data_IF_543579258377
#
_entry.id   IF_543579258377
#
_cell.length_a   1.000
_cell.length_b   1.000
_cell.length_c   1.000
_cell.angle_alpha   90.00
_cell.angle_beta   90.00
_cell.angle_gamma   90.00
#
_symmetry.space_group_name_H-M   'P 1'
#
loop_
_entity.id
_entity.type
_entity.pdbx_description
1 polymer ?
#
# COMPACT_ATOMS: atom_id res chain seq x y z
N UNK A 1 11.44 34.45 -24.14
CA UNK A 1 11.64 33.73 -25.07
C UNK A 1 12.88 32.69 -24.63
N UNK A 2 12.90 31.73 -23.68
CA UNK A 2 12.66 30.60 -23.24
C UNK A 2 13.90 29.41 -23.90
N UNK A 3 14.75 29.67 -22.67
CA UNK A 3 15.56 28.95 -22.33
C UNK A 3 14.93 27.36 -21.29
N UNK A 4 14.76 26.19 -22.60
CA UNK A 4 14.18 25.22 -21.86
C UNK A 4 15.31 24.53 -21.70
N UNK A 5 15.84 24.17 -20.61
CA UNK A 5 16.95 23.20 -20.78
C UNK A 5 16.10 21.89 -20.82
N UNK A 6 16.44 21.46 -21.48
CA UNK A 6 15.76 19.57 -21.39
C UNK A 6 16.73 19.25 -20.25
N UNK A 7 16.38 19.20 -18.97
CA UNK A 7 16.97 18.10 -18.20
C UNK A 7 16.50 16.91 -18.58
N UNK A 8 17.70 15.68 -19.49
CA UNK A 8 17.58 14.96 -19.24
C UNK A 8 16.62 13.66 -18.31
N UNK A 9 15.65 13.26 -18.51
CA UNK A 9 15.42 12.21 -17.43
C UNK A 9 15.61 11.05 -17.39
N UNK A 10 16.42 11.33 -16.56
CA UNK A 10 17.50 10.33 -15.75
C UNK A 10 16.38 8.92 -15.70
N UNK A 11 16.11 8.14 -16.73
CA UNK A 11 14.97 7.21 -16.14
C UNK A 11 15.95 5.71 -15.16
N UNK A 12 15.58 6.04 -13.91
CA UNK A 12 16.03 5.75 -12.64
C UNK A 12 15.73 4.10 -13.17
N UNK A 13 16.38 2.99 -13.77
CA UNK A 13 15.82 1.46 -14.09
C UNK A 13 15.32 1.25 -12.87
N UNK A 14 15.60 1.57 -11.95
CA UNK A 14 15.34 1.10 -10.40
C UNK A 14 13.96 1.46 -10.67
N UNK A 15 13.00 1.78 -11.19
CA UNK A 15 11.63 2.46 -11.05
C UNK A 15 10.77 1.19 -11.57
N UNK A 16 11.36 0.27 -12.46
CA UNK A 16 10.75 -0.98 -13.31
C UNK A 16 11.05 -2.17 -12.28
N UNK A 17 11.63 -2.16 -11.23
CA UNK A 17 11.28 -3.63 -10.29
C UNK A 17 10.25 -3.31 -9.87
N UNK A 18 9.00 -3.05 -10.71
CA UNK A 18 8.21 -3.69 -10.83
C UNK A 18 8.05 -5.04 -10.48
N UNK A 19 8.26 -5.63 -9.09
CA UNK A 19 8.40 -6.97 -8.41
C UNK A 19 7.61 -7.75 -9.32
N UNK A 20 7.23 -8.45 -10.21
CA UNK A 20 6.02 -9.17 -10.03
C UNK A 20 5.32 -9.69 -8.79
N UNK A 21 4.40 -8.92 -8.32
CA UNK A 21 3.83 -8.87 -7.00
C UNK A 21 3.11 -10.14 -7.20
N UNK A 22 2.85 -11.36 -7.06
CA UNK A 22 2.40 -11.99 -7.11
C UNK A 22 1.72 -12.67 -5.38
N UNK A 23 1.62 -10.84 -4.50
CA UNK A 23 0.93 -11.21 -3.61
C UNK A 23 -0.72 -11.26 -4.03
N UNK A 24 -0.73 -12.32 -3.68
CA UNK A 24 -3.13 -12.39 -3.64
C UNK A 24 -3.27 -11.17 -3.52
N UNK A 25 -4.39 -11.11 -3.91
CA UNK A 25 -5.39 -9.24 -3.57
C UNK A 25 -5.13 -9.31 -2.28
N UNK A 26 -4.55 -7.87 -2.07
CA UNK A 26 -5.20 -7.20 -0.99
C UNK A 26 -6.51 -7.01 -0.30
N UNK A 27 -7.08 -6.98 -1.14
CA UNK A 27 -8.53 -6.95 -1.14
C UNK A 27 -9.45 -7.88 -0.08
N UNK A 28 -8.13 -9.64 0.10
CA UNK A 28 -9.14 -10.52 1.02
C UNK A 28 -8.99 -9.98 2.39
N UNK A 29 -10.20 -9.28 3.63
CA UNK A 29 -9.98 -9.35 4.67
C UNK A 29 -10.82 -10.31 5.93
N UNK A 30 -10.18 -11.61 4.89
CA UNK A 30 -10.94 -12.18 5.86
C UNK A 30 -10.54 -12.07 7.61
N UNK A 31 -11.00 -12.94 8.35
CA UNK A 31 -11.17 -12.92 9.88
C UNK A 31 -9.42 -13.08 10.28
N UNK A 32 -8.43 -13.59 9.59
CA UNK A 32 -7.42 -13.89 10.63
C UNK A 32 -6.48 -12.44 10.27
N UNK A 33 -6.88 -12.06 8.93
CA UNK A 33 -6.52 -10.27 8.28
C UNK A 33 -7.15 -9.15 9.50
N UNK A 34 -8.38 -9.72 9.79
CA UNK A 34 -9.39 -8.77 10.72
C UNK A 34 -8.79 -8.59 12.15
N UNK A 35 -8.37 -10.04 12.72
CA UNK A 35 -7.73 -9.61 14.17
C UNK A 35 -5.93 -8.92 13.51
N UNK A 36 -5.20 -9.24 12.54
CA UNK A 36 -3.99 -9.17 12.61
C UNK A 36 -4.01 -7.22 12.71
N UNK A 37 -5.48 -6.82 11.66
CA UNK A 37 -5.81 -5.22 11.62
C UNK A 37 -5.94 -4.81 12.99
N UNK A 38 -6.73 -5.06 13.58
CA UNK A 38 -7.01 -4.48 15.14
C UNK A 38 -5.69 -4.51 16.20
N UNK A 39 -5.46 -5.56 15.91
CA UNK A 39 -4.20 -5.80 17.19
C UNK A 39 -3.01 -4.54 16.72
N UNK A 40 -2.96 -4.29 15.10
CA UNK A 40 -1.96 -3.52 15.39
C UNK A 40 -2.26 -2.07 15.00
N UNK A 41 -4.38 -1.94 15.08
CA UNK A 41 -4.40 -0.22 15.30
C UNK A 41 -4.74 -0.05 16.59
N UNK A 42 -4.82 -1.01 17.25
CA UNK A 42 -5.09 -0.61 19.09
C UNK A 42 -3.62 -0.55 19.60
N UNK A 43 -2.08 -0.93 18.85
CA UNK A 43 -1.19 -0.82 19.37
C UNK A 43 -0.96 0.92 18.89
N UNK A 44 -1.05 0.94 17.22
CA UNK A 44 -0.34 2.05 16.78
C UNK A 44 -1.35 3.55 16.44
N UNK A 45 -2.57 3.29 16.73
CA UNK A 45 -3.82 4.08 16.47
C UNK A 45 -3.97 4.47 14.83
N UNK A 46 -2.88 3.86 13.85
CA UNK A 46 -2.58 4.03 12.55
C UNK A 46 -3.63 3.21 11.50
N UNK A 47 -4.57 3.12 11.00
CA UNK A 47 -5.54 2.67 9.98
C UNK A 47 -4.59 2.50 8.85
N UNK A 48 -3.71 2.74 8.27
CA UNK A 48 -2.69 2.78 6.76
C UNK A 48 -1.40 1.94 7.42
N UNK A 49 -0.95 2.04 8.58
CA UNK A 49 0.15 1.31 9.19
C UNK A 49 -0.32 -0.11 9.69
N UNK A 50 -1.80 -0.12 10.14
CA UNK A 50 -2.21 -1.51 10.71
C UNK A 50 -3.00 -2.04 8.65
N UNK A 51 -3.22 -1.74 8.39
CA UNK A 51 -3.37 -2.17 6.88
C UNK A 51 -2.38 -2.82 6.32
N UNK A 52 -1.47 -2.11 6.45
CA UNK A 52 0.06 -2.59 5.19
C UNK A 52 0.63 -3.81 6.18
N UNK A 53 0.04 -4.51 7.86
CA UNK A 53 0.38 -4.86 8.10
C UNK A 53 0.16 -6.16 7.97
N UNK A 54 -1.31 -6.12 7.85
CA UNK A 54 -2.31 -6.95 8.11
C UNK A 54 -2.49 -7.76 6.29
N UNK A 55 -1.54 -7.21 5.63
CA UNK A 55 -1.39 -7.35 4.22
C UNK A 55 -2.81 -7.04 3.47
N UNK A 56 -3.38 -5.81 4.03
CA UNK A 56 -5.09 -5.62 2.98
C UNK A 56 -4.84 -4.20 3.01
N UNK A 57 -5.61 -3.93 1.87
CA UNK A 57 -5.74 -2.45 1.48
C UNK A 57 -6.13 -1.70 2.80
N UNK A 58 -6.22 -0.28 2.76
CA UNK A 58 -6.67 0.71 3.23
C UNK A 58 -8.34 1.26 2.82
N UNK A 59 -8.06 0.84 1.26
CA UNK A 59 -9.48 1.17 1.02
C UNK A 59 -10.85 -0.38 1.58
N UNK A 60 -9.74 -1.59 1.62
CA UNK A 60 -10.47 -2.86 2.17
C UNK A 60 -11.38 -2.67 3.59
N UNK A 61 -10.08 -1.97 4.23
CA UNK A 61 -10.50 -1.67 5.34
C UNK A 61 -11.79 -0.62 6.17
N UNK A 62 -11.91 -0.04 5.12
CA UNK A 62 -12.53 1.44 4.69
C UNK A 62 -14.13 0.73 4.48
N UNK A 63 -14.16 -0.13 3.74
CA UNK A 63 -15.19 -0.76 2.86
C UNK A 63 -16.31 -1.95 4.12
N UNK A 64 -15.08 -2.53 4.63
CA UNK A 64 -15.91 -3.32 5.95
C UNK A 64 -15.98 -2.69 6.60
N UNK A 65 -16.23 -1.27 6.85
CA UNK A 65 -16.64 -0.65 8.03
C UNK A 65 -18.30 -0.51 8.32
N UNK A 66 -18.81 -0.96 6.76
CA UNK A 66 -19.97 -0.32 6.56
C UNK A 66 -21.11 -1.42 6.75
#
# INVERSE_FOLDING_TARGET
MSDMSIHPIVLHADLLAAEDDDRAPRTQFVAERQVGFLEALAVTGSVRGAARRAGVSHQTCYRARR
#
